data_IF_888904040974
#
_entry.id   IF_888904040974
#
_cell.length_a   1.000
_cell.length_b   1.000
_cell.length_c   1.000
_cell.angle_alpha   90.00
_cell.angle_beta   90.00
_cell.angle_gamma   90.00
#
_symmetry.space_group_name_H-M   'P 1'
#
loop_
_entity.id
_entity.type
_entity.pdbx_description
1 polymer ?
#
# COMPACT_ATOMS: atom_id res chain seq x y z
N UNK A 1 13.20 9.80 -6.64
CA UNK A 1 12.29 8.46 -5.53
C UNK A 1 11.03 8.79 -5.54
N UNK A 2 10.03 7.41 -6.50
CA UNK A 2 9.13 7.75 -6.67
C UNK A 2 8.25 7.28 -5.20
N UNK A 3 6.77 7.43 -5.14
CA UNK A 3 6.12 6.69 -4.56
C UNK A 3 5.02 5.84 -4.89
N UNK A 4 4.66 4.39 -4.50
CA UNK A 4 4.04 3.14 -5.61
C UNK A 4 3.02 3.13 -4.36
N UNK A 5 1.95 3.34 -5.06
CA UNK A 5 0.89 2.92 -4.23
C UNK A 5 0.54 1.62 -5.16
N UNK A 6 0.94 0.79 -4.25
CA UNK A 6 0.55 -1.16 -4.90
C UNK A 6 -1.35 -1.46 -4.62
N UNK A 7 -1.62 -1.90 -5.53
CA UNK A 7 -3.27 -2.72 -5.15
C UNK A 7 -3.14 -3.95 -5.37
N UNK A 8 -3.40 -4.67 -4.12
CA UNK A 8 -3.89 -5.82 -4.20
C UNK A 8 -5.12 -6.92 -3.66
N UNK A 9 -5.35 -7.80 -4.06
CA UNK A 9 -6.59 -8.85 -3.83
C UNK A 9 -6.11 -9.17 -2.75
N UNK A 10 -7.02 -8.87 -1.34
CA UNK A 10 -6.76 -9.87 0.17
C UNK A 10 -7.10 -10.79 -0.22
N UNK A 11 -7.87 -11.51 -0.64
CA UNK A 11 -8.29 -12.74 -0.78
C UNK A 11 -7.39 -13.70 -1.51
N UNK A 12 -6.57 -13.37 -2.54
CA UNK A 12 -5.97 -13.93 -3.26
C UNK A 12 -4.48 -14.18 -2.55
N UNK A 13 -4.24 -12.66 -1.94
CA UNK A 13 -2.94 -12.59 -1.06
C UNK A 13 -2.98 -13.86 0.38
N UNK A 14 -3.86 -13.71 0.81
CA UNK A 14 -4.55 -14.53 2.06
C UNK A 14 -4.51 -16.27 1.95
N UNK A 15 -5.37 -16.74 -0.02
CA UNK A 15 -5.20 -18.11 -0.19
C UNK A 15 -4.00 -18.76 -0.50
N UNK A 16 -2.68 -17.41 -1.31
CA UNK A 16 -1.42 -18.01 -1.55
C UNK A 16 -0.40 -18.09 0.05
N UNK A 17 -0.74 -17.10 0.18
CA UNK A 17 0.08 -17.03 2.02
C UNK A 17 -0.30 -18.64 3.19
N UNK A 18 -1.75 -18.95 2.93
CA UNK A 18 -2.31 -20.24 3.13
C UNK A 18 -1.73 -21.70 2.22
N UNK A 19 -1.52 -21.34 1.58
CA UNK A 19 -0.86 -22.38 0.79
C UNK A 19 0.42 -22.41 0.49
N UNK A 20 1.25 -21.19 0.83
CA UNK A 20 2.55 -21.13 1.30
C UNK A 20 2.93 -22.08 2.99
N UNK A 21 1.69 -22.03 3.72
CA UNK A 21 1.49 -22.44 5.10
C UNK A 21 1.59 -23.95 5.27
N UNK A 22 0.41 -24.23 4.43
CA UNK A 22 0.12 -25.76 3.72
C UNK A 22 1.41 -26.30 3.49
N UNK A 23 2.18 -26.00 2.26
CA UNK A 23 3.44 -27.05 1.99
C UNK A 23 4.53 -26.75 2.52
N UNK A 24 4.88 -26.00 3.11
CA UNK A 24 6.17 -25.57 4.34
C UNK A 24 6.12 -25.74 6.02
N UNK A 25 4.53 -25.72 6.30
CA UNK A 25 4.37 -25.96 7.98
C UNK A 25 4.63 -24.17 8.68
N UNK A 26 5.12 -23.55 8.08
CA UNK A 26 5.41 -21.87 8.67
C UNK A 26 4.63 -20.85 8.04
N UNK A 27 3.87 -19.70 8.27
CA UNK A 27 3.51 -18.92 7.91
C UNK A 27 4.49 -18.03 7.26
N UNK A 28 3.74 -17.27 5.81
CA UNK A 28 4.98 -16.72 5.00
C UNK A 28 5.27 -15.48 5.63
N UNK A 29 4.85 -14.62 6.90
CA UNK A 29 4.86 -13.72 7.13
C UNK A 29 6.29 -13.79 8.43
N UNK A 30 6.07 -15.02 8.78
CA UNK A 30 7.46 -15.62 9.37
C UNK A 30 8.98 -16.47 9.08
N UNK A 31 8.11 -16.52 7.78
CA UNK A 31 9.53 -16.67 6.92
C UNK A 31 10.23 -15.68 6.29
N UNK A 32 9.56 -14.52 6.45
CA UNK A 32 9.77 -12.95 5.70
C UNK A 32 11.22 -12.50 6.83
N UNK A 33 10.26 -12.37 8.11
CA UNK A 33 10.82 -11.62 9.70
C UNK A 33 11.65 -12.47 10.26
N UNK A 34 11.34 -14.03 10.02
CA UNK A 34 12.29 -14.82 11.02
C UNK A 34 13.19 -15.70 10.79
N UNK A 35 13.32 -16.10 9.68
CA UNK A 35 13.90 -17.15 8.75
C UNK A 35 15.51 -16.83 8.44
N UNK A 36 16.11 -17.47 9.16
CA UNK A 36 17.67 -17.57 8.35
C UNK A 36 18.04 -18.44 7.69
N UNK A 37 18.51 -18.24 6.22
CA UNK A 37 19.38 -18.76 5.85
C UNK A 37 20.29 -20.02 6.10
N UNK A 38 19.80 -21.43 6.44
CA UNK A 38 20.99 -22.29 6.94
C UNK A 38 22.52 -22.04 6.44
N UNK A 39 23.86 -22.02 7.49
CA UNK A 39 24.90 -21.68 7.20
C UNK A 39 25.86 -22.90 8.21
N UNK A 40 26.87 -23.14 7.43
CA UNK A 40 27.71 -23.95 8.61
C UNK A 40 28.49 -23.43 9.59
N UNK A 41 28.36 -22.22 9.66
CA UNK A 41 29.05 -21.89 11.24
C UNK A 41 27.72 -21.86 12.53
N UNK A 42 26.38 -22.50 12.09
CA UNK A 42 25.16 -22.80 12.86
C UNK A 42 25.61 -23.77 13.48
N UNK A 43 25.16 -23.85 14.85
CA UNK A 43 25.36 -24.85 15.93
C UNK A 43 24.85 -26.01 15.78
N UNK A 44 23.52 -25.94 14.85
CA UNK A 44 23.14 -27.29 14.97
C UNK A 44 23.83 -28.00 13.60
N UNK A 45 24.54 -27.14 12.33
CA UNK A 45 24.97 -27.99 11.39
C UNK A 45 26.62 -28.02 11.70
N UNK A 46 27.36 -27.34 12.52
CA UNK A 46 28.44 -27.86 12.80
C UNK A 46 28.41 -29.21 13.83
N UNK A 47 27.01 -29.78 14.63
CA UNK A 47 27.16 -30.89 15.14
C UNK A 47 26.16 -32.08 13.54
N UNK A 48 25.99 -31.70 12.78
CA UNK A 48 24.99 -32.26 12.02
C UNK A 48 25.39 -31.81 10.54
N UNK A 49 26.49 -31.55 10.13
CA UNK A 49 26.93 -31.12 8.53
C UNK A 49 26.05 -31.97 7.05
N UNK A 50 25.66 -33.09 7.77
CA UNK A 50 24.57 -33.80 6.85
C UNK A 50 23.56 -33.33 6.17
N UNK A 51 22.63 -32.29 7.00
CA UNK A 51 21.44 -31.77 7.28
C UNK A 51 21.48 -30.31 6.16
N UNK A 52 22.94 -29.88 6.45
CA UNK A 52 23.10 -28.70 5.94
C UNK A 52 22.62 -28.60 4.35
N UNK A 53 23.03 -29.63 3.12
CA UNK A 53 22.72 -29.45 1.97
C UNK A 53 21.11 -29.48 1.66
N UNK A 54 20.48 -30.35 2.48
CA UNK A 54 19.33 -30.39 2.08
C UNK A 54 18.61 -29.35 2.99
N UNK A 55 18.74 -28.73 3.89
CA UNK A 55 17.99 -27.84 4.55
C UNK A 55 18.18 -26.29 3.75
N UNK A 56 19.32 -26.11 3.45
CA UNK A 56 19.87 -25.00 2.43
C UNK A 56 18.83 -24.99 1.04
N UNK A 57 18.96 -26.37 0.17
CA UNK A 57 17.66 -26.53 -1.06
C UNK A 57 16.22 -25.98 -0.19
N UNK A 58 15.95 -26.37 0.81
CA UNK A 58 14.78 -26.36 1.31
C UNK A 58 14.40 -24.85 1.35
N UNK A 59 15.37 -23.97 1.76
CA UNK A 59 15.36 -22.75 2.09
C UNK A 59 15.32 -22.02 1.05
N UNK A 60 16.19 -22.08 -0.08
CA UNK A 60 15.75 -21.73 -1.27
C UNK A 60 14.67 -21.99 -1.74
N UNK A 61 14.40 -23.26 -2.15
CA UNK A 61 12.58 -23.12 -2.83
C UNK A 61 11.55 -22.65 -1.71
N UNK A 62 11.93 -22.22 -0.46
CA UNK A 62 11.03 -21.24 0.20
C UNK A 62 11.29 -19.74 0.07
N UNK A 63 12.19 -19.68 -0.74
CA UNK A 63 12.35 -18.58 -1.02
C UNK A 63 11.73 -17.77 -2.13
N UNK A 64 12.46 -18.54 -3.53
CA UNK A 64 11.09 -18.86 -4.35
C UNK A 64 10.12 -18.33 -4.47
N UNK A 65 9.00 -19.52 -3.80
CA UNK A 65 8.06 -19.51 -3.32
C UNK A 65 7.79 -18.04 -2.47
N UNK A 66 8.22 -17.55 -1.83
CA UNK A 66 7.78 -15.95 -1.25
C UNK A 66 8.08 -14.93 -1.61
N UNK A 67 9.67 -14.70 -2.96
CA UNK A 67 9.45 -13.99 -3.91
C UNK A 67 8.09 -13.93 -5.09
N UNK A 68 7.40 -15.08 -5.53
CA UNK A 68 6.52 -15.65 -6.04
C UNK A 68 5.44 -14.74 -5.14
N UNK A 69 5.08 -14.81 -4.12
CA UNK A 69 4.28 -14.58 -3.29
C UNK A 69 4.24 -12.93 -3.11
N UNK A 70 5.11 -12.29 -3.66
CA UNK A 70 5.63 -10.66 -2.90
C UNK A 70 5.47 -10.33 -4.69
N UNK A 71 5.97 -10.72 -5.33
CA UNK A 71 5.64 -10.44 -6.67
C UNK A 71 4.51 -10.46 -7.60
N UNK A 72 3.68 -11.11 -7.14
CA UNK A 72 2.44 -11.49 -7.98
C UNK A 72 1.04 -11.09 -7.63
N UNK A 73 1.47 -10.29 -6.06
CA UNK A 73 0.24 -9.39 -5.46
C UNK A 73 -0.35 -7.97 -6.13
N UNK A 74 0.62 -7.58 -7.37
CA UNK A 74 -0.34 -6.29 -7.47
C UNK A 74 -1.02 -6.57 -8.75
N UNK A 75 -2.27 -6.16 -8.41
CA UNK A 75 -3.49 -6.08 -9.22
C UNK A 75 -3.67 -4.74 -10.08
N UNK A 76 -2.84 -3.44 -10.05
CA UNK A 76 -2.93 -2.41 -10.51
C UNK A 76 -1.84 -1.52 -9.14
N UNK A 77 -0.93 -0.44 -10.05
CA UNK A 77 -0.55 0.75 -9.43
C UNK A 77 -0.72 1.75 -9.80
N UNK A 78 -0.17 2.97 -8.52
CA UNK A 78 -0.29 4.26 -8.82
C UNK A 78 0.87 4.82 -8.10
N UNK A 79 1.95 5.09 -9.98
CA UNK A 79 3.16 5.64 -9.52
C UNK A 79 3.23 7.24 -9.81
N UNK A 80 3.93 7.73 -8.57
CA UNK A 80 4.06 8.98 -8.87
C UNK A 80 5.42 9.69 -8.42
N UNK A 81 5.96 10.95 -8.65
CA UNK A 81 7.17 11.44 -7.94
C UNK A 81 6.72 11.38 -6.77
N UNK A 82 7.74 11.03 -5.20
CA UNK A 82 7.53 11.44 -3.71
C UNK A 82 7.31 12.98 -4.00
N UNK A 83 7.76 13.77 -3.81
CA UNK A 83 7.33 15.44 -3.62
C UNK A 83 6.04 15.50 -4.23
N UNK A 84 5.78 14.94 -5.62
CA UNK A 84 4.34 15.00 -6.21
C UNK A 84 2.84 14.68 -6.03
N UNK A 85 3.31 13.57 -5.06
CA UNK A 85 2.30 13.11 -4.21
C UNK A 85 1.40 14.01 -3.41
N UNK A 86 2.63 14.59 -2.57
CA UNK A 86 1.99 15.65 -1.85
C UNK A 86 1.03 16.91 -2.86
N UNK A 87 1.83 17.46 -3.85
CA UNK A 87 0.71 18.19 -4.06
C UNK A 87 -0.49 17.62 -4.61
N UNK A 88 -0.47 17.09 -5.53
CA UNK A 88 -1.70 15.57 -5.66
C UNK A 88 -2.72 15.90 -4.59
N UNK A 89 -2.22 15.15 -3.33
CA UNK A 89 -3.27 14.95 -2.38
C UNK A 89 -3.74 16.53 -1.83
N UNK A 90 -3.08 17.51 -1.86
CA UNK A 90 -3.83 18.98 -1.83
C UNK A 90 -4.25 18.96 -2.79
N UNK A 91 -4.34 18.86 -3.66
CA UNK A 91 -5.32 19.43 -4.66
C UNK A 91 -6.54 18.42 -4.61
N UNK A 92 -6.67 16.75 -4.10
CA UNK A 92 -7.61 16.42 -4.05
C UNK A 92 -8.61 16.83 -2.93
N UNK A 93 -7.64 17.30 -1.86
CA UNK A 93 -8.38 17.75 -0.40
C UNK A 93 -9.07 19.17 -0.29
N UNK A 94 -8.25 20.02 -1.36
CA UNK A 94 -9.15 21.40 -2.21
C UNK A 94 -10.94 20.82 -2.57
N UNK A 95 -11.07 19.98 -3.27
CA UNK A 95 -12.05 19.31 -3.68
C UNK A 95 -13.29 19.06 -2.84
N UNK A 96 -12.70 18.63 -1.56
CA UNK A 96 -13.95 18.01 -0.48
C UNK A 96 -13.59 19.49 1.00
N UNK A 97 -12.61 20.27 0.59
CA UNK A 97 -12.55 21.02 1.83
C UNK A 97 -11.69 20.92 2.80
N UNK A 98 -10.64 19.46 2.16
CA UNK A 98 -9.74 19.58 3.01
C UNK A 98 -8.74 20.47 3.08
N UNK A 99 -7.64 21.29 3.94
CA UNK A 99 -6.71 22.26 3.11
C UNK A 99 -5.18 21.64 3.64
N UNK A 100 -4.42 22.31 3.44
CA UNK A 100 -3.18 22.44 3.92
C UNK A 100 -2.43 23.45 3.86
N UNK A 101 -2.07 23.75 5.07
CA UNK A 101 -0.60 24.94 5.06
C UNK A 101 0.16 24.37 5.55
N UNK A 102 1.19 24.29 4.58
CA UNK A 102 2.69 23.97 4.59
C UNK A 102 3.42 25.54 4.26
N UNK A 103 3.06 26.43 4.94
CA UNK A 103 3.59 27.90 4.46
C UNK A 103 5.21 27.43 5.73
N UNK A 104 4.95 26.10 6.92
CA UNK A 104 6.10 26.08 7.62
C UNK A 104 6.46 24.56 7.29
N UNK A 105 7.20 24.33 6.80
CA UNK A 105 7.62 22.84 6.41
C UNK A 105 7.54 22.04 7.94
N UNK A 106 8.17 22.53 9.04
CA UNK A 106 8.56 21.36 9.80
C UNK A 106 6.99 21.73 11.07
N UNK A 107 6.01 22.41 10.20
CA UNK A 107 4.86 22.01 10.98
C UNK A 107 3.62 22.33 10.05
N UNK A 108 3.27 21.63 9.57
CA UNK A 108 2.69 21.19 8.47
C UNK A 108 1.26 21.21 8.66
N UNK A 109 -0.17 22.07 9.31
CA UNK A 109 -1.48 21.80 9.18
C UNK A 109 -2.23 21.39 8.63
N UNK A 110 -3.23 20.88 8.89
CA UNK A 110 -4.15 20.33 8.14
C UNK A 110 -5.79 20.97 8.73
N UNK A 111 -6.27 21.84 8.01
CA UNK A 111 -7.78 22.32 8.37
C UNK A 111 -8.88 21.49 7.91
N UNK A 112 -9.67 21.10 8.34
CA UNK A 112 -10.63 20.10 7.83
C UNK A 112 -12.07 20.67 8.73
N UNK A 113 -13.29 20.30 8.32
CA UNK A 113 -14.74 20.53 8.67
C UNK A 113 -14.39 19.17 10.17
N UNK A 114 -15.32 19.44 11.14
CA UNK A 114 -15.69 18.31 12.57
C UNK A 114 -16.59 17.01 11.32
N UNK A 115 -16.84 17.23 10.37
CA UNK A 115 -18.26 15.85 9.80
C UNK A 115 -16.64 15.03 9.49
N UNK A 116 -14.87 15.29 9.57
CA UNK A 116 -14.52 14.25 8.64
C UNK A 116 -13.83 13.98 10.02
N UNK A 117 -13.48 13.95 11.48
CA UNK A 117 -13.11 13.98 12.70
C UNK A 117 -13.11 11.89 12.11
N UNK A 118 -12.07 11.10 12.42
CA UNK A 118 -12.28 9.51 12.32
C UNK A 118 -13.25 9.09 11.10
N UNK A 119 -12.82 9.69 10.08
CA UNK A 119 -13.33 8.81 8.77
C UNK A 119 -12.05 8.59 7.91
N UNK A 120 -11.92 7.38 7.28
CA UNK A 120 -11.34 6.67 6.29
C UNK A 120 -10.62 7.73 5.22
N UNK A 121 -11.92 8.83 4.99
CA UNK A 121 -11.27 9.91 3.72
C UNK A 121 -10.16 10.74 4.50
N UNK A 122 -10.82 11.04 5.93
CA UNK A 122 -9.83 12.05 6.63
C UNK A 122 -8.63 10.90 6.84
N UNK A 123 -8.30 9.74 7.33
CA UNK A 123 -7.14 9.08 7.25
C UNK A 123 -5.73 9.14 6.05
N UNK A 124 -6.63 8.91 5.20
CA UNK A 124 -6.38 9.05 3.89
C UNK A 124 -5.52 10.27 3.47
N UNK A 125 -6.01 11.53 3.71
CA UNK A 125 -5.45 12.85 4.02
C UNK A 125 -4.16 12.85 5.05
N UNK A 126 -4.35 12.41 6.09
CA UNK A 126 -3.41 12.50 7.55
C UNK A 126 -2.14 11.32 7.31
N UNK A 127 -2.38 10.69 6.01
CA UNK A 127 -1.27 9.27 5.74
C UNK A 127 0.03 9.68 5.70
N UNK A 128 0.96 9.03 6.03
CA UNK A 128 2.16 9.34 5.67
C UNK A 128 2.70 8.63 4.08
N UNK A 129 3.82 9.50 3.54
CA UNK A 129 3.95 8.84 1.92
C UNK A 129 4.86 7.78 2.49
N UNK A 130 5.82 7.89 3.71
CA UNK A 130 7.06 6.75 3.19
C UNK A 130 6.14 5.23 3.57
N UNK A 131 5.17 5.01 4.17
CA UNK A 131 4.92 3.74 4.87
C UNK A 131 3.26 3.90 5.02
N UNK A 132 2.82 2.37 5.28
CA UNK A 132 1.52 1.67 6.16
C UNK A 132 0.51 1.21 4.87
N UNK A 133 -0.61 0.73 5.03
CA UNK A 133 -1.82 0.38 4.55
C UNK A 133 -2.56 0.46 4.33
N UNK A 134 -3.92 0.45 3.27
CA UNK A 134 -5.11 1.12 3.51
C UNK A 134 -5.79 -0.43 3.43
N UNK A 135 -6.90 -0.66 4.51
CA UNK A 135 -7.83 -1.97 3.85
C UNK A 135 -8.85 -1.56 3.25
N UNK A 136 -9.10 -2.67 2.74
CA UNK A 136 -10.26 -2.54 1.48
C UNK A 136 -11.39 -2.05 2.52
N UNK A 137 -11.77 -2.03 3.39
CA UNK A 137 -12.87 -1.42 3.74
C UNK A 137 -12.94 0.46 3.95
N UNK A 138 -11.49 0.66 4.20
CA UNK A 138 -11.47 2.17 4.53
C UNK A 138 -11.19 2.98 2.95
N UNK A 139 -10.80 1.95 2.10
CA UNK A 139 -10.76 2.57 0.34
C UNK A 139 -11.97 2.79 0.32
N UNK A 140 -13.17 1.75 0.26
CA UNK A 140 -14.42 1.75 -0.57
C UNK A 140 -15.04 2.96 1.08
N UNK A 141 -14.97 3.06 1.96
CA UNK A 141 -15.83 4.25 2.59
C UNK A 141 -14.65 5.80 2.35
N UNK A 142 -13.13 5.90 2.00
CA UNK A 142 -13.01 7.09 1.78
C UNK A 142 -13.16 7.17 0.34
N UNK A 143 -13.51 6.46 -0.33
CA UNK A 143 -13.84 6.70 -2.55
C UNK A 143 -15.17 7.43 -2.18
N UNK A 144 -15.94 6.87 -1.20
CA UNK A 144 -17.64 7.29 -1.31
C UNK A 144 -17.79 8.37 -0.59
N UNK A 145 -17.29 8.72 0.84
CA UNK A 145 -17.06 9.95 0.83
C UNK A 145 -16.26 11.09 0.34
N UNK A 146 -15.03 10.74 -0.62
CA UNK A 146 -15.00 11.66 -2.00
C UNK A 146 -15.50 12.00 -2.27
N UNK A 147 -16.42 10.93 -3.20
CA UNK A 147 -17.51 11.24 -3.96
C UNK A 147 -18.70 12.35 -3.78
N UNK A 148 -19.16 11.75 -1.88
CA UNK A 148 -19.74 12.50 -1.33
C UNK A 148 -19.53 14.12 -1.10
N UNK A 149 -18.52 14.41 -0.95
CA UNK A 149 -18.24 15.88 -0.74
C UNK A 149 -17.24 16.47 -1.77
N UNK A 150 -16.94 15.81 -3.13
CA UNK A 150 -16.38 16.34 -3.99
C UNK A 150 -17.22 17.58 -4.50
N UNK A 151 -16.45 18.98 -4.79
CA UNK A 151 -17.32 19.92 -5.31
C UNK A 151 -16.91 19.55 -6.93
N UNK A 152 -17.74 19.64 -7.75
CA UNK A 152 -18.11 18.87 -9.39
C UNK A 152 -17.51 20.05 -9.90
N UNK A 153 -17.76 21.40 -9.62
CA UNK A 153 -17.15 22.37 -10.41
C UNK A 153 -16.20 22.67 -10.77
N UNK A 154 -15.05 22.88 -9.04
CA UNK A 154 -14.02 22.47 -9.01
C UNK A 154 -12.92 21.70 -9.45
N UNK A 155 -13.80 20.06 -9.19
CA UNK A 155 -13.32 19.20 -10.26
C UNK A 155 -13.14 19.09 -11.54
N UNK A 156 -14.13 19.90 -11.99
CA UNK A 156 -14.00 19.99 -13.75
C UNK A 156 -12.72 20.89 -13.84
N UNK A 157 -13.00 21.94 -13.30
CA UNK A 157 -11.36 23.03 -13.71
C UNK A 157 -10.29 22.35 -13.34
N UNK A 158 -9.93 21.75 -12.40
CA UNK A 158 -9.05 20.89 -11.47
C UNK A 158 -8.38 20.24 -12.18
N UNK A 159 -9.55 19.05 -13.59
CA UNK A 159 -9.33 18.28 -14.34
C UNK A 159 -8.86 18.73 -16.04
N UNK A 160 -9.00 20.43 -15.37
CA UNK A 160 -8.34 21.27 -17.08
C UNK A 160 -7.07 21.78 -17.12
N UNK A 161 -6.91 21.35 -15.42
CA UNK A 161 -5.63 22.48 -14.97
C UNK A 161 -4.43 21.78 -14.99
N UNK A 162 -2.98 21.85 -14.63
CA UNK A 162 -1.57 21.62 -14.30
C UNK A 162 -1.42 19.97 -14.09
N UNK A 163 -2.70 19.38 -12.79
CA UNK A 163 -2.50 18.32 -12.42
C UNK A 163 -3.71 17.19 -13.07
N UNK A 164 -4.62 17.46 -14.39
CA UNK A 164 -5.59 16.95 -14.73
C UNK A 164 -5.09 15.53 -15.61
N UNK A 165 -3.76 15.12 -15.84
CA UNK A 165 -3.49 13.80 -15.60
C UNK A 165 -3.01 12.82 -14.43
N UNK A 166 -2.78 13.43 -13.17
CA UNK A 166 -2.58 12.70 -12.13
C UNK A 166 -3.53 13.04 -11.62
N UNK A 167 -4.45 13.74 -11.30
CA UNK A 167 -6.02 13.26 -10.89
C UNK A 167 -6.74 12.83 -11.23
N UNK A 168 -7.16 12.55 -13.04
CA UNK A 168 -7.72 11.28 -13.59
C UNK A 168 -7.20 9.67 -13.20
N UNK A 169 -5.53 9.77 -13.35
CA UNK A 169 -5.14 8.79 -12.74
C UNK A 169 -5.44 8.05 -11.55
N UNK A 170 -5.16 8.95 -10.66
CA UNK A 170 -4.94 8.59 -9.62
C UNK A 170 -7.04 8.22 -9.02
N UNK A 171 -7.85 8.95 -9.52
CA UNK A 171 -9.22 9.12 -9.19
C UNK A 171 -9.81 8.09 -9.72
N UNK A 172 -8.94 7.29 -11.08
CA UNK A 172 -9.46 5.80 -11.57
C UNK A 172 -8.78 5.09 -10.80
N UNK A 173 -7.52 4.50 -10.75
CA UNK A 173 -7.22 4.29 -9.59
C UNK A 173 -7.79 3.73 -8.12
N UNK A 174 -8.03 4.55 -7.49
CA UNK A 174 -9.15 4.57 -6.19
C UNK A 174 -10.56 3.88 -6.38
N UNK A 175 -11.14 4.52 -7.50
CA UNK A 175 -12.53 4.38 -7.74
C UNK A 175 -12.33 2.34 -8.35
N UNK A 176 -11.73 1.89 -9.08
CA UNK A 176 -10.98 0.67 -9.56
C UNK A 176 -11.11 0.12 -8.18
N UNK A 177 -9.68 0.29 -7.43
CA UNK A 177 -9.52 -0.26 -6.28
C UNK A 177 -11.02 -0.50 -5.16
N UNK A 178 -11.68 0.84 -5.04
CA UNK A 178 -13.04 0.29 -4.37
C UNK A 178 -13.94 -0.93 -4.83
N UNK A 179 -13.98 -0.27 -6.34
CA UNK A 179 -15.18 -1.69 -7.28
C UNK A 179 -14.85 -2.92 -6.48
N UNK A 180 -13.28 -3.08 -6.98
CA UNK A 180 -12.58 -4.70 -6.74
C UNK A 180 -12.84 -4.89 -5.72
N UNK A 181 -12.42 -4.12 -4.69
CA UNK A 181 -12.62 -4.72 -2.94
C UNK A 181 -10.87 -4.73 -2.60
N UNK A 182 -9.88 -3.69 -3.46
CA UNK A 182 -8.90 -4.41 -2.97
C UNK A 182 -8.65 -3.70 -1.73
N UNK A 183 -6.90 -3.72 -1.75
CA UNK A 183 -6.33 -3.36 -0.45
C UNK A 183 -5.09 -2.75 -1.18
N UNK A 184 -4.23 -1.34 -0.36
CA UNK A 184 -3.22 -0.62 -0.55
C UNK A 184 -2.26 -1.03 0.17
N UNK A 185 -0.77 -0.58 -0.32
CA UNK A 185 0.42 -0.65 0.34
C UNK A 185 1.21 0.69 -0.60
N UNK A 186 1.66 1.06 0.43
CA UNK A 186 2.48 2.43 -0.03
C UNK A 186 4.26 2.06 0.19
N UNK A 187 4.91 2.09 -1.24
CA UNK A 187 6.20 1.61 -1.13
C UNK A 187 6.98 2.88 -1.61
#
# INVERSE_FOLDING_TARGET
MSLDIIAYDPKETKARKNKFKAKYGISYDKFDDEMIKPRKDMFCYYLHPELLESDIKKYEEMDDDAELIADVDEVDSFNIGYGQFNFLRKELGELVGIRYDDSDVFNTRIYYDDCYKNTSLLNFFLHSDCDGEFSTDEIQESYEQFTKYCDEEMLREKKAGKWAEEINSFLKFWKESADKKLQWEFC
#
